data_IF_843409788112
#
_entry.id   IF_843409788112
#
_cell.length_a   1.000
_cell.length_b   1.000
_cell.length_c   1.000
_cell.angle_alpha   90.00
_cell.angle_beta   90.00
_cell.angle_gamma   90.00
#
_symmetry.space_group_name_H-M   'P 1'
#
loop_
_entity.id
_entity.type
_entity.pdbx_description
1 polymer ?
#
# COMPACT_ATOMS: atom_id res chain seq x y z
N UNK A 1 -46.64 -24.73 -27.78
CA UNK A 1 -46.55 -25.15 -26.47
C UNK A 1 -45.37 -25.61 -25.56
N UNK A 2 -44.40 -27.00 -26.50
CA UNK A 2 -43.33 -27.34 -25.83
C UNK A 2 -42.05 -26.61 -25.77
N UNK A 3 -42.23 -25.53 -26.70
CA UNK A 3 -40.55 -24.91 -27.03
C UNK A 3 -40.87 -24.01 -25.99
N UNK A 4 -42.68 -23.20 -25.35
CA UNK A 4 -42.24 -21.82 -24.77
C UNK A 4 -41.42 -22.77 -23.22
N UNK A 5 -42.10 -23.90 -22.82
CA UNK A 5 -41.96 -25.08 -21.59
C UNK A 5 -40.24 -24.81 -21.62
N UNK A 6 -39.42 -25.46 -22.68
CA UNK A 6 -38.05 -25.25 -22.57
C UNK A 6 -37.48 -24.12 -22.54
N UNK A 7 -37.65 -22.53 -23.28
CA UNK A 7 -37.43 -21.64 -22.64
C UNK A 7 -37.57 -21.27 -21.75
N UNK A 8 -38.56 -21.45 -20.76
CA UNK A 8 -38.60 -20.58 -19.23
C UNK A 8 -37.98 -21.55 -18.65
N UNK A 9 -37.65 -23.12 -18.84
CA UNK A 9 -36.55 -23.63 -18.11
C UNK A 9 -35.15 -23.03 -18.41
N UNK A 10 -34.39 -22.71 -19.08
CA UNK A 10 -33.40 -22.26 -19.41
C UNK A 10 -32.79 -20.99 -18.71
N UNK A 11 -34.51 -20.14 -18.79
CA UNK A 11 -34.36 -18.76 -18.02
C UNK A 11 -34.02 -19.17 -16.60
N UNK A 12 -35.11 -20.00 -16.15
CA UNK A 12 -35.22 -19.87 -14.42
C UNK A 12 -33.27 -20.86 -13.85
N UNK A 13 -32.40 -21.37 -14.68
CA UNK A 13 -31.31 -22.11 -14.36
C UNK A 13 -29.93 -20.59 -14.20
N UNK A 14 -30.60 -19.56 -15.09
CA UNK A 14 -29.76 -18.21 -15.19
C UNK A 14 -29.87 -17.86 -13.74
N UNK A 15 -30.69 -17.45 -13.34
CA UNK A 15 -31.23 -17.08 -12.26
C UNK A 15 -30.89 -17.31 -11.22
N UNK A 16 -29.89 -18.63 -11.17
CA UNK A 16 -28.79 -19.33 -9.43
C UNK A 16 -27.71 -19.03 -9.95
N UNK A 17 -27.27 -17.56 -10.09
CA UNK A 17 -25.73 -17.03 -9.66
C UNK A 17 -25.44 -17.23 -8.36
N UNK A 18 -25.28 -18.45 -8.57
CA UNK A 18 -24.39 -18.69 -6.85
C UNK A 18 -23.57 -17.27 -6.42
N UNK A 19 -23.67 -16.22 -5.69
CA UNK A 19 -23.44 -15.75 -5.18
C UNK A 19 -22.00 -15.78 -4.54
N UNK A 20 -20.92 -16.24 -5.19
CA UNK A 20 -19.77 -16.65 -4.66
C UNK A 20 -18.74 -15.58 -3.65
N UNK A 21 -19.26 -15.47 -3.02
CA UNK A 21 -18.28 -14.87 -1.43
C UNK A 21 -17.04 -15.03 -1.92
N UNK A 22 -16.13 -14.57 -2.75
CA UNK A 22 -14.87 -14.71 -1.85
C UNK A 22 -13.97 -13.48 -1.52
N UNK A 23 -12.80 -14.04 -0.52
CA UNK A 23 -12.27 -12.97 -0.28
C UNK A 23 -11.74 -12.09 -1.11
N UNK A 24 -11.80 -10.84 -0.64
CA UNK A 24 -11.22 -9.83 -1.17
C UNK A 24 -9.54 -9.25 -0.60
N UNK A 25 -8.42 -8.89 -1.15
CA UNK A 25 -7.01 -8.23 -0.96
C UNK A 25 -7.32 -7.05 -1.58
N UNK A 26 -6.60 -5.83 -1.17
CA UNK A 26 -6.55 -4.86 -1.86
C UNK A 26 -4.46 -4.52 -1.23
N UNK A 27 -3.82 -4.98 -2.36
CA UNK A 27 -2.54 -4.28 -1.90
C UNK A 27 -2.28 -3.17 -2.05
N UNK A 28 -1.17 -2.63 -0.71
CA UNK A 28 -1.42 -1.44 -0.46
C UNK A 28 0.54 -1.20 -0.61
N UNK A 29 1.15 0.01 -0.97
CA UNK A 29 3.03 -0.14 -0.24
C UNK A 29 3.25 1.17 -0.04
N UNK A 30 3.77 1.10 1.32
CA UNK A 30 4.16 2.60 1.73
C UNK A 30 5.95 2.69 1.45
N UNK A 31 6.23 3.87 1.84
CA UNK A 31 7.40 4.50 1.64
C UNK A 31 8.04 4.98 -0.04
N UNK A 32 8.01 3.90 -0.96
CA UNK A 32 8.54 3.94 -2.21
C UNK A 32 10.54 3.84 -2.09
N UNK A 33 10.67 4.19 -3.10
CA UNK A 33 12.26 3.59 -3.33
C UNK A 33 12.95 4.76 -3.57
N UNK A 34 14.49 5.26 -3.14
CA UNK A 34 15.22 5.89 -2.98
C UNK A 34 16.68 5.07 -4.16
N UNK A 35 16.25 5.76 -5.28
CA UNK A 35 18.06 5.65 -6.02
C UNK A 35 19.10 5.79 -5.65
N UNK A 36 19.38 6.66 -4.76
CA UNK A 36 20.56 7.11 -3.88
C UNK A 36 21.50 6.45 -3.01
N UNK A 37 20.27 5.48 -2.66
CA UNK A 37 20.61 4.55 -1.25
C UNK A 37 20.66 3.16 -1.45
N UNK A 38 19.60 3.07 -2.88
CA UNK A 38 19.78 1.64 -3.23
C UNK A 38 19.77 1.31 -4.95
N UNK A 39 21.13 0.84 -5.36
CA UNK A 39 21.01 0.92 -7.14
C UNK A 39 20.25 0.15 -7.78
N UNK A 40 19.23 -0.84 -6.90
CA UNK A 40 18.37 -1.64 -7.64
C UNK A 40 17.06 -0.80 -7.04
N UNK A 41 17.15 0.02 -6.92
CA UNK A 41 15.82 0.92 -6.61
C UNK A 41 14.60 0.97 -7.96
N UNK A 42 15.37 1.24 -8.79
CA UNK A 42 14.88 0.68 -10.17
C UNK A 42 14.25 -0.28 -11.02
N UNK A 43 14.83 -1.32 -10.95
CA UNK A 43 14.50 -2.51 -10.21
C UNK A 43 13.65 -2.83 -10.03
N UNK A 44 13.67 -2.65 -8.40
CA UNK A 44 12.52 -3.19 -7.52
C UNK A 44 11.24 -2.99 -8.10
N UNK A 45 11.21 -1.18 -8.36
CA UNK A 45 10.11 -0.80 -8.84
C UNK A 45 9.31 -1.38 -9.78
N UNK A 46 10.45 -1.38 -10.37
CA UNK A 46 9.79 -2.12 -12.14
C UNK A 46 8.77 -3.38 -11.94
N UNK A 47 9.74 -4.47 -11.23
CA UNK A 47 9.65 -5.50 -11.15
C UNK A 47 7.82 -5.76 -10.36
N UNK A 48 7.68 -4.76 -9.18
CA UNK A 48 6.78 -4.60 -8.50
C UNK A 48 5.53 -4.18 -9.54
N UNK A 49 6.07 -3.35 -10.50
CA UNK A 49 4.99 -2.99 -11.27
C UNK A 49 4.64 -4.01 -12.64
N UNK A 50 5.68 -4.62 -12.95
CA UNK A 50 5.23 -5.66 -13.71
C UNK A 50 4.58 -6.47 -13.17
N UNK A 51 5.18 -7.33 -11.86
CA UNK A 51 3.96 -8.39 -11.24
C UNK A 51 2.57 -8.15 -11.11
N UNK A 52 2.36 -6.53 -10.69
CA UNK A 52 0.88 -6.37 -10.74
C UNK A 52 0.07 -5.89 -11.76
N UNK A 53 0.75 -5.74 -12.97
CA UNK A 53 0.03 -5.53 -14.52
C UNK A 53 0.07 -6.77 -14.49
N UNK A 54 0.92 -7.94 -14.70
CA UNK A 54 0.84 -9.32 -15.35
C UNK A 54 0.11 -9.96 -14.40
N UNK A 55 -0.32 -9.94 -13.26
CA UNK A 55 -1.55 -10.19 -12.49
C UNK A 55 -3.02 -9.85 -12.67
N UNK A 56 -3.51 -8.45 -13.28
CA UNK A 56 -4.34 -7.47 -13.94
C UNK A 56 -4.64 -7.19 -12.07
N UNK A 57 -3.95 -6.92 -11.49
CA UNK A 57 -3.36 -5.92 -9.88
C UNK A 57 -3.97 -4.80 -10.10
N UNK A 58 -4.98 -3.81 -9.79
CA UNK A 58 -4.82 -2.38 -9.24
C UNK A 58 -4.12 -2.70 -7.73
N UNK A 59 -3.50 -1.12 -7.34
CA UNK A 59 -2.74 -0.99 -6.54
C UNK A 59 -2.87 0.21 -5.89
N UNK A 60 -2.78 0.80 -5.08
CA UNK A 60 -2.02 2.08 -4.06
C UNK A 60 -0.73 2.00 -3.56
N UNK A 61 0.17 2.92 -3.76
CA UNK A 61 1.61 3.69 -3.15
C UNK A 61 1.11 5.02 -2.46
N UNK A 62 2.00 4.39 -0.85
CA UNK A 62 1.76 5.30 -0.26
C UNK A 62 3.14 6.04 0.19
N UNK A 63 3.66 7.12 -1.01
CA UNK A 63 4.73 7.51 -0.89
C UNK A 63 5.49 8.45 0.35
N UNK A 64 6.79 8.54 1.07
CA UNK A 64 7.08 9.42 1.42
C UNK A 64 8.20 10.34 0.78
N UNK A 65 8.24 11.46 1.19
CA UNK A 65 9.38 12.12 0.44
C UNK A 65 10.79 12.08 0.98
N UNK A 66 11.01 12.02 2.43
CA UNK A 66 11.63 11.59 2.79
C UNK A 66 12.70 10.26 2.31
N UNK A 67 11.82 9.69 1.62
CA UNK A 67 11.89 7.74 1.54
C UNK A 67 12.23 7.62 -0.20
N UNK A 68 11.35 8.61 -0.70
CA UNK A 68 12.47 8.79 -2.36
C UNK A 68 13.40 9.14 -2.65
N UNK A 69 14.10 10.35 -2.19
CA UNK A 69 15.13 11.32 -2.28
C UNK A 69 15.05 11.76 -3.44
N UNK A 70 15.17 12.36 -3.94
CA UNK A 70 14.99 13.13 -5.65
C UNK A 70 14.14 12.81 -6.21
N UNK A 71 14.33 13.81 -7.58
CA UNK A 71 13.67 13.51 -9.01
C UNK A 71 13.78 12.41 -9.09
N UNK A 72 14.69 11.36 -9.14
CA UNK A 72 14.82 10.09 -9.46
C UNK A 72 13.96 9.55 -8.70
N UNK A 73 13.64 9.37 -7.53
CA UNK A 73 12.96 8.68 -6.60
C UNK A 73 11.17 8.98 -7.09
N UNK A 74 11.18 10.05 -7.32
CA UNK A 74 9.30 11.02 -7.93
C UNK A 74 9.52 10.48 -8.73
N UNK A 75 10.16 9.92 -9.91
CA UNK A 75 9.93 9.65 -11.29
C UNK A 75 9.57 7.80 -11.08
N UNK A 76 10.00 7.23 -10.02
CA UNK A 76 9.71 5.99 -9.82
C UNK A 76 8.13 5.74 -9.16
N UNK A 77 8.19 6.38 -8.51
CA UNK A 77 6.65 7.20 -8.13
C UNK A 77 5.26 7.51 -8.98
N UNK A 78 5.78 8.39 -10.00
CA UNK A 78 4.94 8.86 -11.04
C UNK A 78 4.81 7.49 -12.33
N UNK A 79 5.68 6.72 -11.76
CA UNK A 79 5.22 5.18 -12.67
C UNK A 79 4.36 4.33 -12.29
N UNK A 80 3.76 4.79 -10.85
CA UNK A 80 2.93 3.87 -10.52
C UNK A 80 1.17 4.35 -11.01
N UNK A 81 1.66 5.49 -11.16
CA UNK A 81 0.22 6.44 -11.55
C UNK A 81 0.26 5.97 -13.52
N UNK A 82 1.08 6.16 -13.94
CA UNK A 82 1.36 5.80 -15.66
C UNK A 82 0.72 4.65 -15.99
N UNK A 83 0.80 3.69 -14.73
CA UNK A 83 -0.22 2.47 -14.87
C UNK A 83 -1.42 1.87 -13.45
N UNK A 84 -2.02 3.40 -13.86
CA UNK A 84 -3.61 3.38 -13.31
C UNK A 84 -3.18 2.71 -11.91
N UNK A 85 -2.49 2.80 -11.26
CA UNK A 85 -2.55 2.93 -9.58
C UNK A 85 -2.07 3.75 -9.00
N UNK A 86 -3.17 3.67 -8.19
CA UNK A 86 -3.08 5.19 -6.79
C UNK A 86 -2.36 5.48 -6.27
N UNK A 87 -1.79 6.91 -5.85
CA UNK A 87 -0.54 7.25 -5.16
C UNK A 87 -1.21 8.42 -3.90
N UNK A 88 -1.14 7.94 -3.14
CA UNK A 88 -1.51 8.77 -1.65
C UNK A 88 -0.22 8.90 -1.36
N UNK A 89 -0.30 9.57 -0.02
CA UNK A 89 0.15 10.34 0.79
C UNK A 89 0.80 9.30 2.24
N UNK A 90 2.28 9.66 2.49
CA UNK A 90 2.80 9.11 4.15
C UNK A 90 3.96 10.34 4.02
N UNK A 91 3.34 11.30 4.34
CA UNK A 91 4.20 12.39 4.82
C UNK A 91 5.47 12.66 4.39
N UNK A 92 5.98 14.21 4.49
CA UNK A 92 7.51 14.61 4.23
C UNK A 92 8.37 13.55 4.93
N UNK A 93 8.78 13.80 5.84
CA UNK A 93 9.68 13.11 6.83
C UNK A 93 9.17 11.81 7.75
N UNK A 94 8.62 10.97 6.74
CA UNK A 94 7.65 9.65 7.39
C UNK A 94 7.74 9.80 8.75
N UNK A 95 7.27 11.48 10.09
CA UNK A 95 7.62 11.24 11.16
C UNK A 95 6.73 10.26 12.00
N UNK A 96 7.00 9.58 13.25
CA UNK A 96 6.04 9.04 13.92
C UNK A 96 5.17 10.87 14.99
N UNK A 97 4.12 10.22 14.87
CA UNK A 97 3.34 11.24 15.74
C UNK A 97 3.37 11.13 17.20
N UNK A 98 3.32 9.81 17.45
CA UNK A 98 3.07 9.42 18.94
C UNK A 98 4.76 10.07 19.62
N UNK A 99 5.52 10.59 18.79
CA UNK A 99 6.69 11.26 19.75
C UNK A 99 6.33 12.55 20.23
N UNK A 100 6.97 12.42 21.80
CA UNK A 100 6.47 13.67 21.92
C UNK A 100 7.06 14.91 21.65
N UNK A 101 8.54 14.79 20.81
CA UNK A 101 9.31 16.06 20.10
C UNK A 101 8.57 15.94 18.24
N UNK A 102 7.51 15.41 18.10
CA UNK A 102 6.36 16.00 17.21
C UNK A 102 5.63 16.55 17.68
N UNK A 103 5.27 17.68 17.54
CA UNK A 103 4.26 18.80 17.71
C UNK A 103 3.03 18.11 16.51
N UNK A 104 2.07 18.44 16.98
CA UNK A 104 1.05 18.80 15.73
C UNK A 104 0.81 19.44 14.44
N UNK A 105 1.65 20.61 14.76
CA UNK A 105 1.82 21.31 13.44
C UNK A 105 2.47 21.19 12.84
N UNK A 106 3.95 21.03 13.33
CA UNK A 106 5.15 20.53 12.15
C UNK A 106 4.49 18.99 11.64
N UNK A 107 3.97 18.15 12.18
CA UNK A 107 3.18 17.04 11.62
C UNK A 107 2.25 17.55 10.03
N UNK A 108 1.34 18.62 10.44
CA UNK A 108 0.60 18.55 9.45
C UNK A 108 1.33 19.26 8.20
N UNK A 109 2.43 20.07 8.31
CA UNK A 109 3.08 20.56 7.67
C UNK A 109 3.59 19.89 6.90
N UNK A 110 4.19 18.54 7.60
CA UNK A 110 4.76 17.75 6.64
C UNK A 110 4.06 16.97 5.51
N UNK A 111 2.78 16.73 6.11
CA UNK A 111 1.41 16.81 5.39
C UNK A 111 1.09 17.36 4.13
N UNK A 112 0.97 18.46 4.28
CA UNK A 112 0.70 19.28 3.24
C UNK A 112 1.88 20.12 2.30
N UNK A 113 2.94 19.68 2.88
CA UNK A 113 4.40 19.37 1.88
C UNK A 113 4.23 18.31 0.95
N UNK A 114 4.60 17.18 1.30
CA UNK A 114 3.98 16.39 0.49
C UNK A 114 2.96 16.36 -0.30
N UNK A 115 1.99 16.81 -0.34
CA UNK A 115 0.90 16.76 -0.99
C UNK A 115 1.42 17.91 -2.16
N UNK A 116 1.88 18.59 -1.91
CA UNK A 116 2.40 19.72 -2.78
C UNK A 116 3.07 18.91 -4.11
N UNK A 117 4.36 17.42 -3.48
CA UNK A 117 4.80 16.59 -4.33
C UNK A 117 4.12 16.12 -5.07
N UNK A 118 3.45 15.68 -4.45
CA UNK A 118 2.32 14.00 -4.97
C UNK A 118 1.07 14.63 -5.58
N UNK A 119 0.53 15.49 -5.30
CA UNK A 119 -1.15 15.93 -6.26
C UNK A 119 -1.01 16.27 -8.09
N UNK A 120 1.11 16.63 -8.48
CA UNK A 120 0.72 17.00 -9.45
C UNK A 120 0.85 15.66 -10.69
N UNK A 121 1.00 14.55 -9.14
CA UNK A 121 1.11 12.80 -10.49
C UNK A 121 0.24 12.59 -11.06
N UNK A 122 0.02 11.97 -12.07
CA UNK A 122 -1.03 11.08 -12.88
C UNK A 122 -1.84 10.38 -11.46
N UNK A 123 -2.90 9.71 -11.48
CA UNK A 123 -3.50 8.62 -9.95
C UNK A 123 -3.39 9.40 -8.74
N UNK A 124 -3.03 10.44 -8.52
CA UNK A 124 -3.37 11.03 -6.27
C UNK A 124 -4.77 11.24 -6.52
N UNK A 125 -4.26 10.76 -5.22
CA UNK A 125 -5.93 10.95 -4.53
C UNK A 125 -5.49 11.18 -3.74
N UNK A 126 -6.41 11.88 -2.66
CA UNK A 126 -6.35 12.41 -1.46
C UNK A 126 -6.78 10.65 -0.05
N UNK A 127 -6.07 10.28 -0.05
CA UNK A 127 -5.66 9.14 0.74
C UNK A 127 -4.84 9.41 1.52
N UNK A 128 -4.32 8.76 3.39
CA UNK A 128 -3.58 9.53 4.08
C UNK A 128 -3.12 8.18 4.41
N UNK A 129 -2.06 7.84 4.55
CA UNK A 129 -1.49 6.73 5.89
C UNK A 129 -0.32 7.00 6.46
N UNK A 130 -0.68 7.37 7.90
CA UNK A 130 0.47 7.77 9.20
C UNK A 130 1.59 7.11 9.24
N UNK A 131 2.99 7.14 8.71
CA UNK A 131 4.18 6.71 9.05
C UNK A 131 3.76 5.98 10.81
N UNK A 132 4.53 4.74 10.31
CA UNK A 132 4.51 3.75 11.59
C UNK A 132 3.00 3.43 12.06
N UNK A 133 1.90 3.46 11.61
CA UNK A 133 0.57 3.72 12.05
C UNK A 133 0.15 4.15 13.08
N UNK A 134 1.60 5.62 13.27
CA UNK A 134 0.76 6.27 14.75
C UNK A 134 -0.20 7.28 14.69
N UNK A 135 -1.40 7.33 14.94
CA UNK A 135 -2.53 8.83 14.83
C UNK A 135 -2.25 9.51 16.10
N UNK A 136 -1.00 9.79 16.88
CA UNK A 136 -0.91 10.09 17.64
C UNK A 136 -1.39 9.36 19.42
N UNK A 137 -0.61 10.08 20.16
CA UNK A 137 -0.18 9.86 21.27
C UNK A 137 -0.74 10.25 22.39
N UNK A 138 -1.64 11.12 21.87
CA UNK A 138 -3.18 12.15 22.78
C UNK A 138 -3.98 12.02 21.93
N UNK A 139 -5.36 12.10 22.53
CA UNK A 139 -6.58 12.66 22.32
C UNK A 139 -6.40 14.09 21.29
N UNK A 140 -5.40 15.07 21.40
CA UNK A 140 -5.35 16.35 21.07
C UNK A 140 -4.41 16.33 19.66
N UNK A 141 -3.79 15.44 19.62
CA UNK A 141 -2.79 15.33 18.81
C UNK A 141 -3.97 14.32 17.32
N UNK A 142 -4.28 13.44 17.67
CA UNK A 142 -5.18 12.18 17.10
C UNK A 142 -6.34 13.60 16.35
N UNK A 143 -6.81 14.06 16.92
CA UNK A 143 -7.92 14.91 16.72
C UNK A 143 -8.04 16.09 16.01
N UNK A 144 -6.88 17.01 16.12
CA UNK A 144 -5.99 17.67 15.56
C UNK A 144 -5.76 17.03 14.06
N UNK A 145 -5.09 16.15 13.57
CA UNK A 145 -4.70 15.57 12.81
C UNK A 145 -5.79 15.37 11.51
N UNK A 146 -6.76 14.64 12.66
CA UNK A 146 -7.81 13.80 11.82
C UNK A 146 -8.20 14.94 11.08
N UNK A 147 -9.06 16.13 12.05
CA UNK A 147 -9.66 17.11 11.83
C UNK A 147 -9.14 17.59 10.52
N UNK A 148 -8.00 18.06 10.51
CA UNK A 148 -7.16 18.75 9.38
C UNK A 148 -7.54 17.98 7.70
N UNK A 149 -6.78 16.23 8.10
CA UNK A 149 -7.05 15.44 6.58
C UNK A 149 -8.48 15.65 6.03
N UNK A 150 -9.27 15.94 7.26
CA UNK A 150 -10.99 15.65 6.60
C UNK A 150 -11.64 17.20 6.25
N UNK A 151 -10.86 18.17 6.78
CA UNK A 151 -11.04 19.46 5.92
C UNK A 151 -10.66 19.15 4.78
N UNK A 152 -8.90 18.81 4.53
CA UNK A 152 -8.29 18.66 3.24
C UNK A 152 -9.14 17.57 2.39
N UNK A 153 -9.61 16.39 2.83
CA UNK A 153 -10.49 15.70 1.84
C UNK A 153 -10.17 14.59 2.15
N UNK A 154 -8.87 14.20 2.83
CA UNK A 154 -8.48 13.26 3.15
C UNK A 154 -9.30 12.09 3.25
N UNK A 155 -9.13 10.25 2.64
CA UNK A 155 -9.76 9.37 3.39
C UNK A 155 -8.45 8.41 3.97
N UNK A 156 -9.04 8.10 4.96
CA UNK A 156 -8.18 7.09 5.29
C UNK A 156 -7.36 5.36 4.28
N UNK A 157 -6.16 5.50 4.83
CA UNK A 157 -5.30 4.64 4.50
C UNK A 157 -4.89 3.59 5.39
N UNK A 158 -5.58 3.63 5.93
CA UNK A 158 -5.53 1.94 7.18
C UNK A 158 -5.44 0.90 6.67
N UNK A 159 -4.49 0.06 7.54
CA UNK A 159 -4.42 -1.66 6.80
C UNK A 159 -4.99 -2.55 7.60
N UNK A 160 -5.67 -3.26 6.99
CA UNK A 160 -6.22 -4.75 8.16
C UNK A 160 -5.48 -5.53 8.35
N UNK A 161 -4.16 -5.84 7.70
CA UNK A 161 -3.22 -6.76 7.86
C UNK A 161 -1.73 -6.10 7.70
N UNK A 162 -1.21 -6.45 8.79
CA UNK A 162 0.15 -6.31 9.15
C UNK A 162 0.92 -7.01 8.34
N UNK A 163 2.01 -7.07 7.31
CA UNK A 163 2.50 -7.61 6.46
C UNK A 163 3.61 -8.05 7.30
N UNK A 164 4.95 -7.32 7.91
CA UNK A 164 5.24 -7.27 8.67
C UNK A 164 7.06 -7.56 7.60
N UNK A 165 6.80 -6.92 6.42
CA UNK A 165 7.78 -7.39 5.34
C UNK A 165 8.99 -6.77 5.55
N UNK A 166 8.76 -5.43 6.56
CA UNK A 166 10.50 -5.18 6.82
C UNK A 166 11.22 -6.38 7.62
N UNK A 167 11.00 -7.17 8.68
CA UNK A 167 11.24 -8.31 9.44
C UNK A 167 11.87 -8.73 8.21
N UNK A 168 11.04 -9.46 7.49
CA UNK A 168 11.81 -10.70 6.20
C UNK A 168 12.52 -10.23 5.28
N UNK A 169 12.26 -8.78 5.05
CA UNK A 169 13.71 -7.88 4.30
C UNK A 169 14.14 -8.07 4.57
N UNK A 170 15.04 -7.96 6.33
CA UNK A 170 15.97 -8.13 6.61
C UNK A 170 16.75 -9.05 6.69
N UNK A 171 16.07 -10.29 7.16
CA UNK A 171 16.28 -11.57 6.85
C UNK A 171 17.17 -12.14 5.34
N UNK A 172 16.09 -11.59 4.37
CA UNK A 172 16.22 -11.53 2.94
C UNK A 172 18.07 -10.98 2.32
N UNK A 173 17.83 -9.87 3.16
CA UNK A 173 19.42 -9.39 2.44
C UNK A 173 20.48 -10.31 3.61
N UNK A 174 20.31 -10.45 4.77
CA UNK A 174 20.85 -11.20 5.30
C UNK A 174 21.24 -12.51 4.98
N UNK A 175 20.78 -13.18 4.69
CA UNK A 175 20.16 -14.70 3.88
C UNK A 175 21.29 -14.55 2.40
N UNK A 176 20.62 -13.75 1.79
CA UNK A 176 21.85 -12.74 0.42
C UNK A 176 23.22 -12.51 0.61
N UNK A 177 23.43 -12.29 1.70
CA UNK A 177 24.64 -11.34 1.69
C UNK A 177 26.10 -13.00 2.29
N UNK A 178 25.05 -13.63 2.80
CA UNK A 178 25.59 -15.21 3.60
C UNK A 178 25.76 -16.23 2.44
N UNK A 179 25.20 -15.41 0.95
CA UNK A 179 24.95 -17.14 0.16
C UNK A 179 24.39 -18.43 0.62
N UNK A 180 22.89 -17.97 1.52
CA UNK A 180 22.62 -18.94 1.72
C UNK A 180 21.28 -19.24 1.07
N UNK A 181 21.47 -20.38 -0.39
CA UNK A 181 20.61 -20.38 -0.86
C UNK A 181 19.56 -21.07 -0.64
N UNK A 182 19.39 -22.05 -0.20
CA UNK A 182 18.39 -22.92 0.62
C UNK A 182 17.41 -22.41 1.90
N UNK A 183 18.16 -20.95 2.14
CA UNK A 183 17.26 -20.59 3.31
C UNK A 183 16.60 -19.55 2.67
N UNK A 184 16.89 -18.84 1.49
CA UNK A 184 16.32 -18.08 0.87
C UNK A 184 15.31 -18.69 0.16
N UNK A 185 15.27 -19.58 0.01
CA UNK A 185 13.29 -20.36 -0.65
C UNK A 185 12.39 -20.72 0.60
N UNK A 186 12.98 -21.13 1.39
CA UNK A 186 12.58 -21.16 2.78
C UNK A 186 11.71 -19.97 2.98
N UNK A 187 12.66 -18.67 3.15
CA UNK A 187 12.55 -17.70 4.03
C UNK A 187 10.93 -17.39 3.10
N UNK A 188 11.34 -17.16 1.34
CA UNK A 188 9.88 -16.71 0.86
C UNK A 188 8.38 -17.29 1.07
N UNK A 189 8.61 -18.70 1.38
CA UNK A 189 7.74 -19.61 1.43
C UNK A 189 6.37 -19.23 2.79
N UNK A 190 8.14 -18.80 3.66
CA UNK A 190 7.15 -18.70 5.03
C UNK A 190 6.95 -17.25 4.88
N UNK A 191 7.20 -16.02 3.84
CA UNK A 191 6.46 -14.83 4.30
C UNK A 191 5.11 -15.18 3.61
N UNK A 192 5.10 -15.89 2.40
CA UNK A 192 3.69 -15.98 1.72
C UNK A 192 2.96 -16.41 2.96
N UNK A 193 3.24 -17.83 3.26
CA UNK A 193 2.44 -18.33 4.44
C UNK A 193 1.81 -17.24 5.98
N UNK A 194 3.19 -16.43 6.11
CA UNK A 194 2.87 -15.29 7.54
C UNK A 194 1.47 -14.34 6.30
N UNK A 195 1.83 -14.03 5.25
CA UNK A 195 0.86 -13.12 4.58
C UNK A 195 -0.41 -13.77 4.61
N UNK A 196 -0.63 -15.15 4.12
CA UNK A 196 -1.96 -15.76 3.95
C UNK A 196 -2.62 -16.02 5.62
N UNK A 197 -1.48 -16.46 6.48
CA UNK A 197 -2.23 -16.79 7.97
C UNK A 197 -2.79 -15.39 8.40
N UNK A 198 -1.72 -13.84 8.34
CA UNK A 198 -2.53 -12.49 8.99
C UNK A 198 -3.61 -12.55 8.32
N UNK A 199 -4.04 -12.59 6.99
CA UNK A 199 -5.01 -11.99 6.16
C UNK A 199 -6.48 -13.17 6.75
N UNK A 200 -6.07 -14.46 7.34
CA UNK A 200 -7.28 -15.10 7.92
C UNK A 200 -7.47 -14.86 9.29
N UNK A 201 -6.57 -14.51 10.15
CA UNK A 201 -6.74 -13.95 11.37
C UNK A 201 -7.59 -12.47 11.30
N UNK A 202 -7.46 -11.91 10.22
CA UNK A 202 -8.36 -10.67 10.57
C UNK A 202 -9.29 -10.38 10.46
N UNK A 203 -9.73 -11.58 9.33
CA UNK A 203 -10.84 -11.10 8.88
C UNK A 203 -12.10 -12.08 9.60
N UNK A 204 -11.66 -12.45 10.87
CA UNK A 204 -12.77 -12.70 11.74
C UNK A 204 -13.38 -11.58 12.94
#
# INVERSE_FOLDING_TARGET
>A
MKNKMKLCFFLVIILITTISHSKQLALSFDDGVNPDLNPNAQQINQRILEQLKQNHIRSIVYPSVIKIGDYKGLSLVAAWGKQEHKIGNHSELHSNLNKEQVTTQQYIDQIFRAEQVFKPLNGWVPRYRYPFLKEGNTIEKRDTVAHYLQQQGYESGAVSIDASDWFYNLKYLSYTKNGQTADLEKLKNAYIDHLLDRANYYDQ
#
